data_IF_698182398275
#
_entry.id   IF_698182398275
#
_cell.length_a   1.000
_cell.length_b   1.000
_cell.length_c   1.000
_cell.angle_alpha   90.00
_cell.angle_beta   90.00
_cell.angle_gamma   90.00
#
_symmetry.space_group_name_H-M   'P 1'
#
loop_
_entity.id
_entity.type
_entity.pdbx_description
1 polymer ?
#
# COMPACT_ATOMS: atom_id res chain seq x y z
N UNK A 1 -19.52 -2.59 3.90
CA UNK A 1 -20.01 -2.40 3.00
C UNK A 1 -21.82 -2.53 3.72
N UNK A 2 -21.81 -3.73 4.75
CA UNK A 2 -22.97 -3.99 5.46
C UNK A 2 -23.66 -2.87 6.66
N UNK A 3 -22.31 -2.15 7.67
CA UNK A 3 -22.62 -1.17 8.01
C UNK A 3 -22.77 0.19 7.33
N UNK A 4 -22.76 0.59 6.42
CA UNK A 4 -23.18 1.42 5.36
C UNK A 4 -24.34 1.67 5.26
N UNK A 5 -24.91 0.42 4.49
CA UNK A 5 -26.48 -0.05 3.75
C UNK A 5 -26.90 0.01 5.48
N UNK A 6 -26.63 -0.64 6.28
CA UNK A 6 -27.93 -0.37 7.64
C UNK A 6 -28.02 1.37 8.04
N UNK A 7 -26.93 2.14 7.94
CA UNK A 7 -26.95 3.43 8.15
C UNK A 7 -28.08 3.82 7.55
N UNK A 8 -27.95 4.20 6.26
CA UNK A 8 -28.63 4.34 4.96
C UNK A 8 -30.49 3.76 5.23
N UNK A 9 -30.31 2.27 5.46
CA UNK A 9 -31.60 1.95 5.51
C UNK A 9 -32.63 2.81 6.90
N UNK A 10 -31.87 2.98 8.56
CA UNK A 10 -32.27 3.55 9.15
C UNK A 10 -32.12 4.35 8.98
N UNK A 11 -31.72 5.20 8.30
CA UNK A 11 -32.10 6.50 7.67
C UNK A 11 -33.73 7.28 7.07
N UNK A 12 -33.83 6.32 6.45
CA UNK A 12 -35.03 5.89 5.05
C UNK A 12 -35.89 4.83 5.08
N UNK A 13 -36.23 4.35 6.19
CA UNK A 13 -36.82 2.57 6.86
C UNK A 13 -38.22 3.38 7.13
N UNK A 14 -38.17 4.69 7.58
CA UNK A 14 -39.45 5.43 7.77
C UNK A 14 -40.18 5.81 6.51
N UNK A 15 -39.27 6.05 5.64
CA UNK A 15 -39.85 6.35 3.83
C UNK A 15 -40.45 5.53 3.59
N UNK A 16 -39.56 3.90 4.05
CA UNK A 16 -39.92 2.88 2.64
C UNK A 16 -41.59 2.04 3.66
N UNK A 17 -41.99 2.47 4.15
CA UNK A 17 -43.08 1.60 5.09
C UNK A 17 -44.09 2.47 4.97
N UNK A 18 -44.34 3.35 3.64
CA UNK A 18 -45.01 4.20 3.71
C UNK A 18 -45.17 4.43 2.14
N UNK A 19 -46.26 3.48 1.73
CA UNK A 19 -46.46 3.18 0.41
C UNK A 19 -47.15 4.76 -0.62
N UNK A 20 -47.53 5.59 -0.19
CA UNK A 20 -48.32 6.46 -0.10
C UNK A 20 -47.17 7.63 -0.75
N UNK A 21 -46.18 7.43 0.20
CA UNK A 21 -44.53 8.54 -0.69
C UNK A 21 -43.29 7.82 -1.46
N UNK A 22 -43.50 6.15 -1.57
CA UNK A 22 -43.31 5.56 -2.43
C UNK A 22 -43.11 6.56 -4.15
N UNK A 23 -44.29 7.26 -4.66
CA UNK A 23 -44.21 8.12 -6.04
C UNK A 23 -43.07 9.43 -5.80
N UNK A 24 -43.29 9.94 -4.53
CA UNK A 24 -42.71 10.80 -4.53
C UNK A 24 -40.92 10.70 -4.40
N UNK A 25 -40.69 9.39 -4.58
CA UNK A 25 -39.56 9.25 -5.05
C UNK A 25 -39.03 8.77 -6.32
N UNK A 26 -39.95 9.11 -7.02
CA UNK A 26 -40.23 8.66 -8.31
C UNK A 26 -39.83 10.17 -9.18
N UNK A 27 -38.01 10.48 -9.62
CA UNK A 27 -37.59 11.66 -10.49
C UNK A 27 -38.32 11.51 -12.00
N UNK A 28 -38.80 12.50 -12.12
CA UNK A 28 -38.81 12.69 -13.59
C UNK A 28 -38.30 13.23 -13.58
N UNK A 29 -36.93 12.54 -15.11
CA UNK A 29 -35.91 13.26 -15.72
C UNK A 29 -36.89 13.72 -16.56
N UNK A 30 -36.42 15.07 -17.57
CA UNK A 30 -36.65 15.77 -18.42
C UNK A 30 -36.24 14.78 -20.23
N UNK A 31 -35.48 13.71 -19.68
CA UNK A 31 -34.75 12.68 -20.82
C UNK A 31 -34.51 11.45 -20.90
N UNK A 32 -36.19 11.65 -20.62
CA UNK A 32 -36.99 9.40 -20.30
C UNK A 32 -36.32 8.96 -19.70
N UNK A 33 -35.38 9.45 -19.18
CA UNK A 33 -34.77 8.24 -18.20
C UNK A 33 -35.32 8.76 -16.31
N UNK A 34 -36.45 8.06 -16.33
CA UNK A 34 -36.76 7.89 -14.68
C UNK A 34 -36.19 6.68 -14.27
N UNK A 35 -35.15 7.76 -13.20
CA UNK A 35 -34.67 6.95 -12.12
C UNK A 35 -35.37 7.47 -10.75
N UNK A 36 -35.18 5.76 -9.74
CA UNK A 36 -36.06 6.34 -8.37
C UNK A 36 -35.22 7.33 -7.59
N UNK A 37 -35.84 7.91 -7.15
CA UNK A 37 -35.38 9.53 -6.40
C UNK A 37 -34.33 8.62 -5.09
N UNK A 38 -35.10 7.36 -4.51
CA UNK A 38 -33.69 6.56 -3.67
C UNK A 38 -32.71 6.29 -3.96
N UNK A 39 -32.81 5.88 -5.20
CA UNK A 39 -31.11 5.45 -5.70
C UNK A 39 -30.24 6.76 -6.00
N UNK A 40 -30.88 7.95 -6.58
CA UNK A 40 -30.20 9.52 -6.30
C UNK A 40 -30.15 9.38 -4.89
N UNK A 41 -30.78 9.52 -3.90
CA UNK A 41 -30.10 10.02 -3.09
C UNK A 41 -28.97 8.98 -1.66
N UNK A 42 -29.38 7.99 -2.10
CA UNK A 42 -27.98 6.88 -1.90
C UNK A 42 -26.71 6.92 -2.82
N UNK A 43 -27.05 7.40 -4.10
CA UNK A 43 -25.50 7.60 -4.85
C UNK A 43 -24.87 8.74 -4.09
N UNK A 44 -25.78 10.17 -4.27
CA UNK A 44 -25.21 11.33 -3.31
C UNK A 44 -24.77 10.78 -2.08
N UNK A 45 -25.46 10.37 -0.95
CA UNK A 45 -25.33 9.50 0.33
C UNK A 45 -23.87 9.08 0.19
N UNK A 46 -23.71 7.78 -0.89
CA UNK A 46 -22.20 7.35 -1.40
C UNK A 46 -21.16 8.45 -1.95
N UNK A 47 -21.45 9.50 -2.30
CA UNK A 47 -20.81 10.21 -2.72
C UNK A 47 -19.47 11.22 -1.73
N UNK A 48 -20.10 11.10 -0.92
CA UNK A 48 -19.59 11.81 0.71
C UNK A 48 -18.36 10.35 0.64
N UNK A 49 -18.97 9.68 0.48
CA UNK A 49 -17.49 7.87 0.70
C UNK A 49 -17.07 7.52 -0.42
N UNK A 50 -17.51 8.33 -1.87
CA UNK A 50 -16.46 7.80 -3.09
C UNK A 50 -15.33 8.50 -3.06
N UNK A 51 -14.96 8.89 -1.73
CA UNK A 51 -13.51 9.27 -1.66
C UNK A 51 -12.52 8.09 -1.03
N UNK A 52 -13.60 6.93 -0.74
CA UNK A 52 -13.23 5.88 -0.44
C UNK A 52 -13.57 4.62 -1.05
N UNK A 53 -14.24 4.47 -2.53
CA UNK A 53 -14.72 3.57 -3.45
C UNK A 53 -14.48 4.26 -5.06
N UNK A 54 -13.64 5.17 -5.30
CA UNK A 54 -12.96 5.70 -6.28
C UNK A 54 -11.59 6.16 -6.41
N UNK A 55 -10.97 5.19 -5.33
CA UNK A 55 -9.33 5.40 -5.67
C UNK A 55 -9.20 4.14 -6.59
N UNK A 56 -9.08 5.32 -7.79
CA UNK A 56 -8.42 4.17 -9.26
C UNK A 56 -7.13 3.65 -8.29
N UNK A 57 -7.26 2.68 -9.28
CA UNK A 57 -5.85 1.68 -8.39
C UNK A 57 -4.72 2.38 -8.60
N UNK A 58 -4.22 3.67 -9.80
CA UNK A 58 -3.18 4.29 -9.90
C UNK A 58 -3.66 5.05 -8.63
N UNK A 59 -4.48 5.69 -8.13
CA UNK A 59 -4.12 6.57 -6.92
C UNK A 59 -3.61 5.95 -5.32
N UNK A 60 -4.08 4.43 -6.05
CA UNK A 60 -3.64 3.79 -4.45
C UNK A 60 -2.62 3.15 -4.73
N UNK A 61 -1.70 3.16 -5.38
CA UNK A 61 -0.43 2.78 -5.77
C UNK A 61 0.37 3.88 -5.76
N UNK A 62 -0.28 5.26 -6.14
CA UNK A 62 0.88 6.19 -5.64
C UNK A 62 1.00 6.63 -4.09
N UNK A 63 -0.39 6.60 -3.54
CA UNK A 63 -0.51 6.83 -2.29
C UNK A 63 0.53 5.85 -1.31
N UNK A 64 0.59 4.67 -1.48
CA UNK A 64 1.54 3.29 -1.37
C UNK A 64 2.89 4.08 -1.21
N UNK A 65 3.24 4.46 -3.01
CA UNK A 65 4.63 4.84 -3.12
C UNK A 65 4.82 6.13 -1.77
N UNK A 66 4.16 7.29 -1.86
CA UNK A 66 3.68 8.31 -1.20
C UNK A 66 4.52 8.40 0.30
N UNK A 67 4.14 6.98 0.97
CA UNK A 67 3.79 6.32 2.21
C UNK A 67 5.33 5.73 2.23
N UNK A 68 5.72 5.39 1.64
CA UNK A 68 6.93 4.34 1.29
C UNK A 68 8.16 5.51 1.03
N UNK A 69 7.84 6.51 0.17
CA UNK A 69 9.14 7.31 0.60
C UNK A 69 9.18 8.52 1.80
N UNK A 70 8.41 8.56 2.72
CA UNK A 70 7.88 8.65 3.59
C UNK A 70 8.59 8.14 4.66
N UNK A 71 8.92 6.88 4.69
CA UNK A 71 9.71 6.10 5.79
C UNK A 71 10.70 6.50 6.68
N UNK A 72 11.83 7.64 6.18
CA UNK A 72 12.71 8.30 7.47
C UNK A 72 11.79 9.17 8.18
N UNK A 73 10.73 9.92 7.68
CA UNK A 73 10.13 10.53 8.26
C UNK A 73 8.43 9.98 9.52
N UNK A 74 8.72 8.81 9.29
CA UNK A 74 7.74 8.24 9.87
C UNK A 74 8.23 7.60 10.86
N UNK A 75 9.85 7.28 10.53
CA UNK A 75 10.65 6.33 11.48
C UNK A 75 11.18 7.54 12.58
N UNK A 76 11.50 8.67 12.75
CA UNK A 76 11.50 10.06 13.46
C UNK A 76 10.59 10.03 14.23
N UNK A 77 9.23 10.16 13.42
CA UNK A 77 7.97 10.77 14.57
C UNK A 77 7.42 9.95 15.89
N UNK A 78 7.84 8.46 14.85
CA UNK A 78 7.60 7.78 16.13
C UNK A 78 8.92 7.18 17.24
N UNK A 79 10.14 8.10 17.02
CA UNK A 79 10.98 8.28 17.91
C UNK A 79 11.98 6.94 17.43
N UNK A 80 11.88 5.80 16.66
CA UNK A 80 12.99 4.97 16.36
C UNK A 80 14.40 5.23 15.58
N UNK A 81 14.92 4.34 16.64
CA UNK A 81 16.50 4.32 16.48
C UNK A 81 16.30 2.45 15.56
N UNK A 82 17.64 2.94 14.33
CA UNK A 82 17.43 1.87 13.56
C UNK A 82 18.70 1.25 13.66
N UNK A 83 18.39 -0.17 14.01
CA UNK A 83 19.49 -1.37 13.96
C UNK A 83 19.53 -2.30 12.90
N UNK A 84 18.36 -2.47 12.13
CA UNK A 84 18.01 -3.31 11.52
C UNK A 84 17.06 -2.92 10.51
N UNK A 85 16.73 -3.82 9.44
CA UNK A 85 15.35 -3.82 8.85
C UNK A 85 14.27 -3.56 9.11
N UNK A 86 14.06 -4.50 9.89
CA UNK A 86 12.73 -5.05 10.96
C UNK A 86 12.14 -3.91 11.48
N UNK A 87 13.46 -3.04 12.41
CA UNK A 87 13.01 -1.64 12.80
C UNK A 87 12.25 -0.93 12.06
N UNK A 88 13.07 -0.84 10.59
CA UNK A 88 11.97 0.21 9.84
C UNK A 88 10.69 -0.49 9.29
N UNK A 89 10.70 -1.57 8.51
CA UNK A 89 9.07 -2.10 8.27
C UNK A 89 7.74 -2.62 8.95
N UNK A 90 8.21 -2.80 10.19
CA UNK A 90 7.33 -3.17 11.76
C UNK A 90 6.60 -1.44 11.51
N UNK A 91 7.46 -0.52 11.35
CA UNK A 91 6.55 1.13 11.16
C UNK A 91 5.81 1.46 10.64
N UNK A 92 6.12 1.08 9.18
CA UNK A 92 5.50 1.44 8.09
C UNK A 92 4.36 0.65 8.13
N UNK A 93 4.41 -0.49 8.69
CA UNK A 93 3.85 -1.77 8.34
C UNK A 93 2.34 -1.65 9.62
N UNK A 94 2.63 -1.09 10.44
CA UNK A 94 1.73 -0.49 11.79
C UNK A 94 1.02 0.57 10.63
N UNK A 95 1.61 2.02 9.77
CA UNK A 95 1.43 3.15 9.26
C UNK A 95 0.25 2.50 7.95
N UNK A 96 0.70 1.24 7.10
CA UNK A 96 0.07 1.27 6.10
C UNK A 96 -0.98 0.39 6.64
N UNK A 97 -1.01 -0.56 7.84
CA UNK A 97 -2.46 -1.48 8.74
C UNK A 97 -3.77 -0.20 8.79
N UNK A 98 -3.28 1.04 9.00
CA UNK A 98 -4.25 2.22 8.71
C UNK A 98 -4.81 2.38 7.20
N UNK A 99 -4.75 2.51 6.47
CA UNK A 99 -5.22 2.35 5.49
C UNK A 99 -5.66 1.25 4.39
N UNK A 100 -4.57 0.37 4.40
CA UNK A 100 -4.72 -1.35 4.24
C UNK A 100 -5.03 -2.26 5.34
N UNK A 101 -6.47 -2.21 6.18
CA UNK A 101 -6.54 -2.95 7.09
C UNK A 101 -6.50 -4.52 7.35
N UNK A 102 -6.17 -5.26 5.93
CA UNK A 102 -5.62 -6.23 5.94
C UNK A 102 -3.92 -6.87 6.13
N UNK A 103 -3.46 -5.93 5.79
CA UNK A 103 -1.94 -5.77 5.87
C UNK A 103 -1.79 -5.83 7.10
N UNK A 104 -2.33 -5.76 8.31
CA UNK A 104 -2.21 -5.79 10.22
C UNK A 104 -2.37 -7.39 10.01
N UNK A 105 -3.07 -8.29 9.16
CA UNK A 105 -3.20 -10.00 9.17
C UNK A 105 -1.50 -10.67 9.18
N UNK A 106 -1.26 -11.16 10.06
CA UNK A 106 0.12 -12.15 9.39
C UNK A 106 -0.49 -13.40 8.23
N UNK A 107 -0.88 -12.26 7.21
CA UNK A 107 -0.91 -13.06 5.56
C UNK A 107 0.68 -14.22 5.34
N UNK A 108 0.38 -14.94 5.55
CA UNK A 108 1.67 -15.90 5.11
C UNK A 108 1.05 -15.78 3.28
N UNK A 109 1.62 -15.40 2.79
CA UNK A 109 2.23 -15.41 1.47
C UNK A 109 3.09 -16.29 1.16
N UNK A 110 3.48 -17.90 1.24
CA UNK A 110 4.75 -18.29 0.97
C UNK A 110 4.61 -18.61 -0.24
N UNK A 111 6.00 -17.86 -0.74
CA UNK A 111 5.66 -18.24 -2.27
C UNK A 111 7.09 -19.40 -2.28
N UNK A 112 6.68 -20.38 -2.38
CA UNK A 112 7.31 -21.97 -2.00
C UNK A 112 7.43 -22.17 -3.35
N UNK A 113 9.15 -21.89 -3.41
CA UNK A 113 10.07 -22.90 -4.49
C UNK A 113 11.04 -23.31 -4.13
N UNK A 114 11.35 -24.49 -4.54
CA UNK A 114 12.09 -25.99 -4.42
C UNK A 114 12.42 -26.26 -2.66
N UNK A 115 11.05 -26.07 -2.18
CA UNK A 115 11.05 -26.78 -0.86
C UNK A 115 11.36 -25.41 0.55
N UNK A 116 11.41 -24.19 -0.29
CA UNK A 116 12.04 -23.21 0.60
C UNK A 116 10.69 -21.71 0.54
N UNK A 117 10.47 -21.59 1.82
CA UNK A 117 9.85 -20.49 1.89
C UNK A 117 9.92 -19.22 1.73
N UNK A 118 9.90 -18.26 0.86
CA UNK A 118 10.32 -16.78 1.19
C UNK A 118 9.23 -16.19 1.45
N UNK A 119 9.26 -15.22 2.39
CA UNK A 119 8.55 -14.60 3.14
C UNK A 119 8.67 -12.72 2.92
N UNK A 120 7.84 -11.95 2.11
CA UNK A 120 8.32 -10.52 1.94
C UNK A 120 8.17 -10.01 3.61
N UNK A 121 8.49 -8.87 4.21
CA UNK A 121 8.57 -7.81 4.91
C UNK A 121 6.88 -7.69 5.42
N UNK A 122 6.46 -7.30 4.48
CA UNK A 122 5.51 -6.46 4.06
C UNK A 122 4.32 -6.90 2.90
N UNK A 123 3.23 -7.24 3.00
CA UNK A 123 2.22 -7.93 2.29
C UNK A 123 0.91 -7.09 2.48
N UNK A 124 0.37 -6.53 1.17
CA UNK A 124 -0.71 -5.63 0.84
C UNK A 124 -1.80 -6.37 0.06
N UNK A 125 -2.92 -7.43 0.29
CA UNK A 125 -3.36 -8.20 -0.05
C UNK A 125 -4.71 -7.02 -1.10
N UNK A 126 -5.04 -6.01 -0.90
CA UNK A 126 -5.70 -5.10 -1.29
C UNK A 126 -4.97 -4.96 -2.57
N UNK A 127 -4.20 -4.28 -2.99
CA UNK A 127 -3.14 -4.03 -3.93
C UNK A 127 -2.78 -5.03 -4.60
N UNK A 128 -2.73 -6.59 -4.10
CA UNK A 128 -1.99 -7.57 -4.55
C UNK A 128 -0.51 -7.36 -4.58
N UNK A 129 0.09 -6.22 -3.54
CA UNK A 129 1.94 -6.17 -3.73
C UNK A 129 2.38 -6.54 -2.42
N UNK A 130 3.46 -7.10 -2.84
CA UNK A 130 4.62 -7.32 -1.79
C UNK A 130 5.61 -6.57 -1.68
N UNK A 131 6.14 -6.11 -0.69
CA UNK A 131 7.18 -5.08 -0.44
C UNK A 131 8.53 -5.82 0.50
N UNK A 132 9.82 -5.31 0.09
CA UNK A 132 10.87 -6.20 0.76
C UNK A 132 11.99 -4.70 1.08
N UNK A 133 12.22 -4.86 2.08
CA UNK A 133 13.36 -3.71 2.41
C UNK A 133 14.69 -4.31 2.56
N UNK A 134 15.42 -3.21 2.17
CA UNK A 134 16.93 -3.43 2.73
C UNK A 134 17.40 -2.46 3.31
N UNK A 135 18.29 -2.04 3.97
CA UNK A 135 19.09 -1.54 4.91
C UNK A 135 20.27 -0.95 4.39
N UNK A 136 20.96 -0.24 4.18
CA UNK A 136 22.37 0.50 3.78
C UNK A 136 22.66 1.03 5.14
N UNK A 137 23.78 1.05 5.66
CA UNK A 137 24.14 1.50 6.77
C UNK A 137 25.58 1.38 7.37
N UNK A 138 26.47 0.91 6.30
CA UNK A 138 27.87 0.56 6.42
C UNK A 138 29.08 1.16 4.99
N UNK A 139 30.19 1.51 5.21
CA UNK A 139 30.71 1.94 3.92
C UNK A 139 31.48 0.31 3.67
N UNK A 140 31.10 -0.90 4.19
CA UNK A 140 31.58 -1.89 3.35
C UNK A 140 30.51 -2.19 2.90
N UNK A 141 29.05 -1.87 2.89
CA UNK A 141 27.99 -2.21 2.22
C UNK A 141 28.39 -1.86 0.47
N UNK A 142 28.26 -3.31 -0.26
CA UNK A 142 28.43 -3.60 -1.62
C UNK A 142 27.01 -3.19 -2.04
N UNK A 143 26.69 -2.20 -3.03
CA UNK A 143 25.29 -1.69 -3.40
C UNK A 143 25.14 -2.81 -4.64
N UNK A 144 25.28 -3.37 -5.38
CA UNK A 144 25.09 -4.44 -6.07
C UNK A 144 24.55 -5.84 -4.87
N UNK A 145 25.77 -6.02 -4.17
CA UNK A 145 24.80 -7.53 -3.01
C UNK A 145 23.41 -7.40 -2.46
N UNK A 146 23.33 -6.42 -2.02
CA UNK A 146 21.84 -5.69 -2.11
C UNK A 146 20.84 -5.80 -3.21
N UNK A 147 21.04 -5.12 -4.13
CA UNK A 147 20.74 -5.20 -5.46
C UNK A 147 20.53 -6.94 -6.00
N UNK A 148 21.29 -7.99 -5.87
CA UNK A 148 21.26 -9.14 -6.19
C UNK A 148 20.69 -10.03 -5.09
N UNK A 149 20.53 -9.67 -3.66
CA UNK A 149 19.60 -10.38 -3.10
C UNK A 149 17.87 -10.16 -3.32
N UNK A 150 17.76 -8.80 -3.46
CA UNK A 150 16.21 -8.52 -4.36
C UNK A 150 16.25 -9.26 -5.63
N UNK A 151 17.13 -9.03 -6.13
CA UNK A 151 16.91 -10.11 -7.83
C UNK A 151 16.68 -11.72 -7.68
N UNK A 152 17.50 -11.95 -6.35
CA UNK A 152 17.03 -13.36 -5.91
C UNK A 152 15.60 -13.37 -5.59
N UNK A 153 14.78 -12.61 -5.01
CA UNK A 153 13.91 -12.71 -4.44
C UNK A 153 12.85 -12.26 -5.44
N UNK A 154 13.11 -11.43 -6.50
CA UNK A 154 12.17 -11.02 -7.87
C UNK A 154 12.03 -12.94 -8.01
N UNK A 155 13.08 -13.23 -8.44
CA UNK A 155 12.97 -15.15 -8.87
C UNK A 155 12.30 -15.70 -8.16
N UNK A 156 11.97 -15.36 -7.28
CA UNK A 156 11.37 -16.49 -5.76
C UNK A 156 10.41 -16.16 -5.73
N UNK A 157 9.87 -15.00 -5.85
CA UNK A 157 8.42 -14.37 -5.68
C UNK A 157 7.51 -14.44 -6.97
N UNK A 158 7.99 -15.28 -7.67
CA UNK A 158 6.98 -15.78 -8.89
C UNK A 158 5.89 -17.11 -8.38
N UNK A 159 5.06 -16.77 -9.41
CA UNK A 159 4.25 -18.15 -9.07
C UNK A 159 2.78 -17.87 -7.90
N UNK A 160 2.62 -16.91 -6.93
CA UNK A 160 1.57 -16.49 -6.44
C UNK A 160 0.38 -15.85 -7.03
N UNK A 161 -0.67 -16.30 -7.15
CA UNK A 161 -1.65 -15.79 -8.20
C UNK A 161 -2.19 -14.47 -7.30
N UNK A 162 -1.83 -14.36 -5.88
CA UNK A 162 -2.86 -13.50 -4.72
C UNK A 162 -1.72 -12.30 -5.40
N UNK A 163 -0.42 -12.40 -5.53
CA UNK A 163 0.70 -10.93 -5.22
C UNK A 163 1.43 -10.72 -6.86
N UNK A 164 1.28 -9.89 -7.24
CA UNK A 164 1.89 -9.52 -8.64
C UNK A 164 2.56 -8.21 -8.97
N UNK A 165 2.40 -7.52 -7.56
CA UNK A 165 3.28 -6.17 -7.59
C UNK A 165 3.94 -6.40 -6.48
N UNK A 166 5.28 -5.78 -6.72
CA UNK A 166 6.42 -5.82 -5.73
C UNK A 166 7.08 -4.55 -6.31
N UNK A 167 7.31 -4.47 -4.83
CA UNK A 167 8.55 -3.14 -4.25
C UNK A 167 9.55 -3.32 -3.45
N UNK A 168 10.44 -3.05 -4.06
CA UNK A 168 12.16 -2.61 -3.01
C UNK A 168 12.21 -1.81 -2.76
N UNK A 169 11.97 -1.58 -1.60
CA UNK A 169 12.41 -0.11 -0.56
C UNK A 169 14.46 -0.26 -0.20
N UNK A 170 14.88 0.53 -0.58
CA UNK A 170 16.17 0.43 0.24
C UNK A 170 16.03 1.90 1.08
N UNK A 171 16.25 1.27 1.81
CA UNK A 171 16.45 2.43 3.02
C UNK A 171 17.89 2.75 3.27
N UNK A 172 18.76 4.31 2.94
CA UNK A 172 20.06 4.18 3.15
C UNK A 172 20.43 5.58 4.59
N UNK A 173 21.09 5.06 5.57
CA UNK A 173 21.09 5.74 6.79
C UNK A 173 21.99 6.56 6.32
N UNK A 174 23.04 6.80 5.90
CA UNK A 174 24.19 7.65 5.45
C UNK A 174 24.23 7.81 4.29
N UNK A 175 23.79 8.96 3.61
CA UNK A 175 24.02 9.39 2.15
C UNK A 175 25.81 9.46 1.53
N UNK A 176 26.43 9.17 2.46
CA UNK A 176 27.94 9.49 1.98
C UNK A 176 28.62 7.72 1.48
N UNK A 177 27.57 6.94 2.23
CA UNK A 177 28.07 5.45 1.99
C UNK A 177 27.16 5.01 0.41
N UNK A 178 25.72 5.42 0.20
CA UNK A 178 25.19 5.30 -1.07
C UNK A 178 24.55 6.58 -1.50
N UNK A 179 24.48 7.27 -2.50
CA UNK A 179 23.10 7.70 -3.34
C UNK A 179 22.28 7.07 -4.18
N UNK A 180 21.10 7.68 -4.14
CA UNK A 180 19.92 7.58 -4.64
C UNK A 180 20.08 7.16 -6.21
N UNK A 181 20.83 8.07 -7.05
CA UNK A 181 21.56 8.08 -8.54
C UNK A 181 22.42 6.73 -8.36
N UNK A 182 23.24 6.20 -7.73
CA UNK A 182 24.20 4.87 -7.51
C UNK A 182 23.23 3.88 -7.48
N UNK A 183 22.57 3.72 -6.50
CA UNK A 183 20.95 2.93 -6.44
C UNK A 183 20.57 2.59 -7.59
N UNK A 184 19.75 3.49 -8.59
CA UNK A 184 19.50 3.65 -9.34
C UNK A 184 19.98 3.16 -10.22
N UNK A 185 21.53 3.34 -10.33
CA UNK A 185 22.24 2.98 -11.64
C UNK A 185 22.15 0.97 -11.78
N UNK A 186 22.52 0.99 -10.26
CA UNK A 186 22.70 -0.48 -10.19
C UNK A 186 21.45 -1.41 -10.83
N UNK A 187 19.69 -0.88 -10.58
CA UNK A 187 19.15 -1.21 -10.23
C UNK A 187 19.09 -1.32 -12.16
N UNK A 188 18.97 -0.43 -12.57
CA UNK A 188 18.93 -0.51 -13.99
C UNK A 188 19.63 -1.51 -14.67
N UNK A 189 21.10 -1.47 -14.57
CA UNK A 189 21.74 -2.20 -15.07
C UNK A 189 21.12 -4.07 -14.54
N UNK A 190 20.32 -4.44 -13.37
CA UNK A 190 19.84 -6.15 -13.28
C UNK A 190 18.70 -6.47 -14.03
N UNK A 191 17.96 -5.52 -14.66
CA UNK A 191 16.80 -5.43 -15.66
C UNK A 191 16.00 -6.12 -15.09
N UNK A 192 15.12 -5.40 -13.99
CA UNK A 192 13.88 -6.18 -12.80
C UNK A 192 12.74 -6.47 -14.41
N UNK A 193 11.52 -6.96 -14.07
CA UNK A 193 10.60 -7.04 -14.95
C UNK A 193 9.31 -6.26 -14.16
N UNK A 194 8.98 -5.38 -15.07
CA UNK A 194 7.88 -4.22 -14.86
C UNK A 194 7.16 -4.25 -14.26
N UNK A 195 6.72 -5.35 -13.34
CA UNK A 195 6.42 -5.29 -12.08
C UNK A 195 7.01 -5.39 -10.98
N UNK A 196 8.22 -4.79 -10.49
CA UNK A 196 9.12 -4.55 -9.88
C UNK A 196 9.10 -2.91 -10.09
N UNK A 197 8.78 -2.27 -8.70
CA UNK A 197 9.74 -0.82 -8.59
C UNK A 197 10.34 -0.77 -7.25
N UNK A 198 11.16 0.32 -7.41
CA UNK A 198 12.19 0.41 -6.80
C UNK A 198 11.56 2.05 -5.91
N UNK A 199 12.11 2.03 -4.86
CA UNK A 199 11.61 3.04 -4.02
C UNK A 199 13.41 3.55 -2.88
N UNK A 200 13.87 4.31 -3.25
CA UNK A 200 14.73 5.09 -2.47
C UNK A 200 14.63 5.85 -1.53
N UNK A 201 14.74 5.48 -0.27
CA UNK A 201 14.87 6.61 0.99
C UNK A 201 16.14 6.64 1.49
N UNK A 202 16.37 8.23 1.86
CA UNK A 202 17.42 8.79 2.23
C UNK A 202 17.00 8.66 4.24
N UNK A 203 17.98 8.24 4.77
CA UNK A 203 17.46 8.62 5.90
C UNK A 203 18.16 9.25 6.69
N UNK A 204 17.97 10.03 8.14
CA UNK A 204 19.21 11.03 8.65
C UNK A 204 19.74 10.02 9.38
N UNK A 205 21.30 10.97 9.89
CA UNK A 205 21.75 9.54 10.40
C UNK A 205 21.45 9.76 12.26
N UNK A 206 21.21 8.86 12.73
CA UNK A 206 20.89 8.97 14.42
C UNK A 206 21.95 9.50 14.83
N UNK A 207 21.79 10.56 15.34
CA UNK A 207 22.63 11.51 15.98
C UNK A 207 22.89 10.69 16.98
N UNK A 208 24.43 10.06 17.23
CA UNK A 208 24.72 9.05 18.18
C UNK A 208 24.71 9.95 19.32
N UNK A 209 24.13 9.49 20.43
CA UNK A 209 24.32 10.28 21.68
C UNK A 209 25.39 9.93 22.25
N UNK A 210 26.25 10.99 22.15
CA UNK A 210 27.39 10.55 22.97
C UNK A 210 27.17 10.34 24.80
#
# INVERSE_FOLDING_TARGET
MSSLFEVFRNRYALIIDDDSKLEEYVCYCIDDESELKIIKDFEHFLKAFSFFDNHDKNEESEQLIAILKNTDHILKNCNIEVHNEADIYKQVKWILGLYYPKCRKRNKAAFIQQFKTYNPDILIPELRTAIEYKYINNQSDNIDDFIDQIKIDAINYVGDSNYNYFIAVIYIEDVSVATCESIEEAWKAKKFSDNWKLVVVNGSPTKKKK
#
